data_IF_932003694485
#
_entry.id   IF_932003694485
#
_cell.length_a   1.000
_cell.length_b   1.000
_cell.length_c   1.000
_cell.angle_alpha   90.00
_cell.angle_beta   90.00
_cell.angle_gamma   90.00
#
_symmetry.space_group_name_H-M   'P 1'
#
loop_
_entity.id
_entity.type
_entity.pdbx_description
1 polymer ?
#
# COMPACT_ATOMS: atom_id res chain seq x y z
N UNK A 1 -2.30 -5.54 4.54
CA UNK A 1 -1.25 -4.81 5.73
C UNK A 1 -0.98 -5.30 6.61
N UNK A 2 -0.07 -5.94 7.46
CA UNK A 2 0.08 -6.36 8.71
C UNK A 2 -0.54 -5.62 9.38
N UNK A 3 -1.01 -6.31 11.03
CA UNK A 3 -1.94 -5.42 11.86
C UNK A 3 -0.58 -5.01 13.00
N UNK A 4 -0.29 -4.30 14.00
CA UNK A 4 0.06 -4.10 15.04
C UNK A 4 0.83 -5.15 16.10
N UNK A 5 -0.35 -6.10 15.70
CA UNK A 5 -0.40 -7.39 16.86
C UNK A 5 0.93 -8.29 15.58
N UNK A 6 0.45 -8.82 14.78
CA UNK A 6 1.63 -9.49 13.98
C UNK A 6 3.58 -8.98 14.24
N UNK A 7 3.36 -7.49 14.27
CA UNK A 7 4.46 -7.13 15.02
C UNK A 7 5.10 -7.57 16.47
N UNK A 8 4.09 -7.23 17.09
CA UNK A 8 4.17 -7.43 18.50
C UNK A 8 4.49 -8.89 19.04
N UNK A 9 3.39 -10.10 18.45
CA UNK A 9 3.86 -11.70 18.05
C UNK A 9 5.20 -11.90 17.77
N UNK A 10 5.62 -11.45 16.55
CA UNK A 10 7.36 -11.36 15.94
C UNK A 10 7.95 -10.71 17.05
N UNK A 11 7.95 -9.79 17.42
CA UNK A 11 9.05 -9.40 18.81
C UNK A 11 9.21 -10.79 19.84
N UNK A 12 7.87 -10.81 20.81
CA UNK A 12 7.80 -11.92 21.72
C UNK A 12 8.36 -13.07 21.08
N UNK A 13 8.48 -13.73 19.93
CA UNK A 13 8.78 -14.95 19.71
C UNK A 13 10.55 -14.88 19.56
N UNK A 14 10.68 -13.66 18.70
CA UNK A 14 12.37 -13.86 18.90
C UNK A 14 12.75 -13.30 20.23
N UNK A 15 12.03 -13.07 21.05
CA UNK A 15 12.55 -13.03 22.87
C UNK A 15 12.18 -14.28 23.06
N UNK A 16 11.62 -15.09 23.15
CA UNK A 16 11.27 -16.55 23.88
C UNK A 16 12.83 -17.09 23.26
N UNK A 17 12.84 -17.41 21.50
CA UNK A 17 13.85 -17.87 21.11
C UNK A 17 14.53 -17.63 21.12
N UNK A 18 15.40 -16.32 21.49
CA UNK A 18 17.11 -15.66 21.73
C UNK A 18 17.24 -15.60 23.62
N UNK A 19 15.80 -16.07 24.11
CA UNK A 19 16.39 -15.49 25.64
C UNK A 19 16.22 -14.40 26.28
N UNK A 20 16.33 -13.27 24.99
CA UNK A 20 16.46 -12.22 25.40
C UNK A 20 15.43 -11.05 25.50
N UNK A 21 14.84 -10.40 26.54
CA UNK A 21 14.05 -9.22 26.45
C UNK A 21 14.36 -8.04 25.97
N UNK A 22 15.19 -7.79 25.37
CA UNK A 22 15.59 -6.48 24.25
C UNK A 22 14.74 -6.46 22.98
N UNK A 23 14.27 -6.02 22.53
CA UNK A 23 13.01 -5.65 21.15
C UNK A 23 13.83 -6.74 19.92
N UNK A 24 12.93 -7.42 19.73
CA UNK A 24 13.26 -8.22 19.01
C UNK A 24 14.31 -9.02 19.18
N UNK A 25 14.59 -9.44 20.23
CA UNK A 25 15.46 -10.82 20.68
C UNK A 25 17.11 -10.03 20.54
N UNK A 26 17.47 -8.89 20.46
CA UNK A 26 18.35 -8.14 19.37
C UNK A 26 18.69 -8.46 18.31
N UNK A 27 17.70 -8.74 17.29
CA UNK A 27 17.61 -9.05 16.06
C UNK A 27 17.40 -7.64 15.25
N UNK A 28 18.35 -7.50 14.36
CA UNK A 28 18.16 -6.44 13.21
C UNK A 28 16.26 -6.68 12.37
N UNK A 29 16.11 -5.79 12.46
CA UNK A 29 14.91 -5.48 11.81
C UNK A 29 14.48 -4.82 10.83
N UNK A 30 14.24 -5.22 9.62
CA UNK A 30 14.02 -4.47 7.90
C UNK A 30 12.39 -4.41 8.30
N UNK A 31 11.46 -3.34 8.37
CA UNK A 31 10.54 -3.00 8.02
C UNK A 31 10.08 -2.17 6.24
N UNK A 32 9.39 -2.86 5.38
CA UNK A 32 9.39 -2.36 4.05
C UNK A 32 7.75 -2.03 3.86
N UNK A 33 7.28 -1.43 3.10
CA UNK A 33 5.89 -0.66 3.02
C UNK A 33 5.19 0.34 3.03
N UNK A 34 4.15 1.13 1.99
CA UNK A 34 3.64 2.02 2.25
C UNK A 34 2.47 2.17 2.73
N UNK A 35 2.35 3.25 3.22
CA UNK A 35 1.06 3.11 4.38
C UNK A 35 0.03 4.27 3.32
N UNK A 36 0.73 4.79 2.57
CA UNK A 36 -0.25 5.50 1.53
C UNK A 36 -1.57 4.28 0.66
N UNK A 37 -0.90 3.26 1.25
CA UNK A 37 -1.66 2.36 0.26
C UNK A 37 -2.96 1.80 1.24
N UNK A 38 -3.22 0.71 1.64
CA UNK A 38 -4.33 0.11 2.32
C UNK A 38 -3.70 -0.18 4.17
N UNK A 39 -4.66 0.51 4.68
CA UNK A 39 -5.23 -0.09 6.32
C UNK A 39 -5.08 -1.47 6.47
N UNK A 40 -4.83 -2.28 7.94
CA UNK A 40 -5.07 -3.19 8.46
C UNK A 40 -6.64 -3.50 8.14
N UNK A 41 -7.33 -4.41 7.99
CA UNK A 41 -8.80 -4.84 8.28
C UNK A 41 -9.07 -5.40 9.23
N UNK A 42 -9.89 -4.88 9.97
CA UNK A 42 -10.07 -4.94 11.22
C UNK A 42 -11.74 -5.43 11.30
N UNK A 43 -12.69 -6.95 10.93
CA UNK A 43 -13.79 -7.32 10.90
C UNK A 43 -14.50 -6.66 11.68
N UNK A 44 -15.73 -6.11 11.28
CA UNK A 44 -16.81 -5.37 11.98
C UNK A 44 -16.22 -4.02 12.28
N UNK A 45 -15.10 -3.36 12.02
CA UNK A 45 -14.05 -2.21 12.86
C UNK A 45 -14.34 -1.24 11.95
N UNK A 46 -14.57 -0.03 12.69
CA UNK A 46 -14.46 0.79 11.53
C UNK A 46 -13.06 2.03 12.03
N UNK A 47 -13.15 3.15 11.21
CA UNK A 47 -11.85 3.94 10.71
C UNK A 47 -10.99 4.10 12.03
N UNK A 48 -11.63 4.22 13.23
CA UNK A 48 -10.71 4.41 14.30
C UNK A 48 -9.73 2.91 15.03
N UNK A 49 -10.65 1.82 14.53
CA UNK A 49 -10.22 0.23 15.19
C UNK A 49 -9.27 -0.16 13.89
N UNK A 50 -9.45 0.56 12.60
CA UNK A 50 -8.20 0.23 11.69
C UNK A 50 -7.22 1.30 11.90
N UNK A 51 -7.08 2.11 12.08
CA UNK A 51 -6.55 3.22 12.43
C UNK A 51 -5.49 2.79 13.40
N UNK A 52 -6.05 2.06 14.81
CA UNK A 52 -5.43 1.72 15.83
C UNK A 52 -4.56 0.25 15.68
N UNK A 53 -5.07 -0.11 14.66
CA UNK A 53 -4.37 -1.56 14.03
C UNK A 53 -3.42 -1.73 13.51
N UNK A 54 -3.07 -0.21 13.03
CA UNK A 54 -2.14 -0.29 11.96
C UNK A 54 -0.73 -0.26 12.87
N UNK A 55 0.46 -0.32 12.50
CA UNK A 55 1.72 -0.85 12.77
C UNK A 55 2.36 0.50 13.30
N UNK A 56 2.00 1.53 12.76
CA UNK A 56 2.48 3.02 14.03
C UNK A 56 1.78 3.14 14.55
N UNK A 57 1.05 2.10 15.24
CA UNK A 57 0.17 2.36 16.78
C UNK A 57 1.09 1.27 17.32
N UNK A 58 1.56 0.61 17.63
CA UNK A 58 2.61 -0.46 18.39
C UNK A 58 3.42 0.25 18.89
N UNK A 59 3.89 0.13 20.07
CA UNK A 59 4.88 0.62 21.33
C UNK A 59 6.13 0.72 20.47
N UNK A 60 6.29 -1.12 19.98
CA UNK A 60 7.77 -1.59 19.16
C UNK A 60 8.46 -0.22 18.18
N UNK A 61 7.04 0.33 17.59
CA UNK A 61 7.25 1.17 16.44
C UNK A 61 8.50 2.57 16.64
N UNK A 62 8.48 2.82 17.47
CA UNK A 62 9.88 4.20 18.54
C UNK A 62 10.99 3.21 18.35
N UNK A 63 11.28 2.14 18.30
CA UNK A 63 12.47 1.41 18.05
C UNK A 63 12.96 1.32 16.67
N UNK A 64 12.06 1.93 16.01
CA UNK A 64 12.47 1.97 14.45
C UNK A 64 13.34 3.25 14.17
N UNK A 65 14.05 3.55 12.70
CA UNK A 65 14.33 4.49 12.38
C UNK A 65 14.21 4.17 10.70
N UNK A 66 13.31 5.61 10.44
CA UNK A 66 12.24 5.83 9.15
C UNK A 66 13.43 6.25 7.92
N UNK A 67 13.40 5.26 6.94
CA UNK A 67 14.16 5.60 5.64
C UNK A 67 12.88 6.08 4.50
N UNK A 68 13.44 7.09 3.63
CA UNK A 68 11.93 7.53 2.76
C UNK A 68 12.71 6.98 1.48
N UNK A 69 12.25 6.21 0.63
CA UNK A 69 12.75 6.00 -0.91
C UNK A 69 12.21 7.19 -1.96
N UNK A 70 12.66 7.83 -2.56
CA UNK A 70 12.14 8.91 -3.28
C UNK A 70 11.55 8.53 -4.95
N UNK A 71 13.21 7.87 -5.09
CA UNK A 71 13.23 7.10 -7.02
C UNK A 71 11.86 6.33 -6.81
N UNK A 72 10.76 6.55 -7.69
CA UNK A 72 10.18 5.72 -8.09
C UNK A 72 10.87 5.43 -9.89
N UNK A 73 10.80 3.56 -9.40
CA UNK A 73 11.40 2.98 -10.55
C UNK A 73 10.59 2.14 -11.54
N UNK A 74 8.73 1.85 -11.17
CA UNK A 74 8.00 1.96 -11.88
C UNK A 74 7.62 2.52 -13.23
N UNK A 75 7.79 3.77 -12.79
CA UNK A 75 6.80 4.91 -13.90
C UNK A 75 8.20 5.53 -14.35
N UNK A 76 7.90 5.79 -15.94
CA UNK A 76 8.79 6.01 -16.63
C UNK A 76 9.24 7.24 -16.84
N UNK A 77 10.41 7.93 -17.03
CA UNK A 77 10.33 9.99 -17.35
C UNK A 77 9.53 9.92 -18.04
N UNK A 78 8.58 9.77 -18.76
CA UNK A 78 7.80 10.30 -19.80
C UNK A 78 6.77 10.11 -19.13
N UNK A 79 6.46 9.60 -18.09
CA UNK A 79 4.80 9.64 -17.13
C UNK A 79 4.71 10.86 -16.34
N UNK A 80 5.48 11.62 -16.24
CA UNK A 80 5.76 12.79 -15.01
C UNK A 80 4.41 12.89 -14.57
N UNK A 81 3.23 13.65 -15.23
CA UNK A 81 1.87 14.06 -14.54
C UNK A 81 1.50 12.78 -14.15
N UNK A 82 1.86 11.28 -14.57
CA UNK A 82 0.71 9.99 -14.13
C UNK A 82 1.51 9.97 -12.98
N UNK A 83 2.65 9.67 -12.58
CA UNK A 83 3.40 9.95 -11.48
C UNK A 83 3.05 10.92 -10.24
N UNK A 84 2.90 12.06 -10.84
CA UNK A 84 2.68 12.84 -10.08
C UNK A 84 1.20 13.09 -9.45
N UNK A 85 0.29 12.88 -10.55
CA UNK A 85 -1.43 12.24 -9.71
C UNK A 85 -1.39 10.77 -8.82
N UNK A 86 -0.55 10.03 -9.29
CA UNK A 86 -0.57 9.09 -8.04
C UNK A 86 0.04 9.31 -6.29
N UNK A 87 1.26 10.21 -6.97
CA UNK A 87 1.53 10.57 -5.49
C UNK A 87 -0.03 11.54 -4.90
N UNK A 88 -0.04 12.73 -5.27
CA UNK A 88 -0.95 13.09 -4.41
C UNK A 88 -2.54 12.38 -4.21
N UNK A 89 -2.95 11.33 -5.60
CA UNK A 89 -3.73 10.25 -4.78
C UNK A 89 -3.56 9.73 -3.90
N UNK A 90 -2.08 9.01 -3.29
CA UNK A 90 -1.62 8.00 -1.89
C UNK A 90 -1.12 9.39 -1.22
N UNK A 91 -1.39 10.40 -1.22
CA UNK A 91 -1.04 11.43 0.25
C UNK A 91 -2.66 12.37 0.32
N UNK A 92 -4.03 12.21 -0.27
CA UNK A 92 -4.67 12.24 -0.16
C UNK A 92 -5.68 13.77 -0.26
N UNK A 93 -4.55 14.32 -1.13
CA UNK A 93 -4.67 15.76 -1.70
C UNK A 93 -5.01 16.16 -2.87
N UNK A 94 -6.05 14.93 -3.15
CA UNK A 94 -6.92 15.12 -4.60
C UNK A 94 -8.43 15.68 -3.82
N UNK A 95 -9.03 16.44 -5.00
CA UNK A 95 -10.81 17.07 -3.60
C UNK A 95 -11.41 15.64 -3.93
N UNK A 96 -11.78 15.78 -2.91
CA UNK A 96 -12.81 14.99 -2.65
C UNK A 96 -14.69 15.90 -2.48
N UNK A 97 -15.48 14.49 -2.75
CA UNK A 97 -17.17 15.65 -2.70
C UNK A 97 -17.33 15.57 -0.68
N UNK A 98 -18.76 16.11 -0.73
CA UNK A 98 -19.27 15.63 0.77
C UNK A 98 -19.14 14.57 1.28
N UNK A 99 -19.01 12.91 0.71
CA UNK A 99 -18.95 12.12 1.08
C UNK A 99 -17.83 11.48 1.10
N UNK A 100 -16.62 12.09 1.25
CA UNK A 100 -14.88 11.91 0.69
C UNK A 100 -14.55 10.86 -0.01
N UNK A 101 -15.50 10.80 -1.33
CA UNK A 101 -15.04 10.34 -2.79
C UNK A 101 -14.43 11.29 -3.47
N UNK A 102 -13.88 10.79 -3.94
CA UNK A 102 -12.66 10.99 -5.17
C UNK A 102 -13.34 10.71 -6.72
N UNK A 103 -13.59 11.75 -7.49
CA UNK A 103 -13.83 11.50 -8.72
C UNK A 103 -12.79 10.69 -9.47
N UNK A 104 -12.95 9.60 -10.09
CA UNK A 104 -12.31 8.53 -11.05
C UNK A 104 -12.07 9.40 -12.91
N UNK A 105 -10.76 9.82 -12.60
CA UNK A 105 -10.45 10.16 -14.33
C UNK A 105 -11.44 10.00 -15.46
N UNK A 106 -11.41 10.23 -16.09
CA UNK A 106 -12.84 9.87 -17.26
C UNK A 106 -11.94 8.85 -18.36
N UNK A 107 -10.64 9.17 -18.20
CA UNK A 107 -9.78 7.91 -19.09
C UNK A 107 -9.27 6.76 -18.80
N UNK A 108 -9.70 6.84 -17.12
CA UNK A 108 -9.95 5.45 -16.59
C UNK A 108 -11.14 5.09 -16.08
N UNK A 109 -12.23 5.97 -16.50
CA UNK A 109 -13.57 5.02 -17.14
C UNK A 109 -13.90 4.37 -18.05
N UNK A 110 -14.30 2.34 -17.77
CA UNK A 110 -14.50 1.46 -18.80
C UNK A 110 -16.20 1.79 -18.76
N UNK A 111 -16.49 2.46 -20.29
CA UNK A 111 -17.53 2.85 -20.67
C UNK A 111 -18.31 1.46 -20.86
N UNK A 112 -17.95 0.40 -21.26
CA UNK A 112 -18.72 -1.26 -21.88
C UNK A 112 -17.89 -2.17 -21.26
N UNK A 113 -16.90 -2.94 -22.07
CA UNK A 113 -17.25 -4.21 -21.54
C UNK A 113 -15.42 -4.32 -21.34
N UNK A 114 -15.32 -4.32 -19.94
CA UNK A 114 -13.98 -4.22 -19.58
C UNK A 114 -13.04 -5.54 -19.98
N UNK A 115 -13.77 -6.40 -20.26
CA UNK A 115 -12.92 -7.40 -21.56
C UNK A 115 -12.33 -6.90 -22.77
N UNK A 116 -13.74 -5.95 -23.49
CA UNK A 116 -13.10 -5.76 -24.78
C UNK A 116 -12.22 -4.17 -24.66
N UNK A 117 -12.55 -3.62 -23.52
CA UNK A 117 -11.48 -2.28 -23.60
C UNK A 117 -10.10 -2.48 -23.16
N UNK A 118 -10.13 -3.61 -22.06
CA UNK A 118 -8.54 -3.72 -21.86
C UNK A 118 -8.15 -4.76 -23.24
N UNK A 119 -9.03 -5.61 -23.49
CA UNK A 119 -8.44 -6.95 -24.10
C UNK A 119 -8.75 -7.18 -25.76
N UNK A 120 -9.10 -6.62 -25.89
CA UNK A 120 -9.84 -6.32 -27.09
C UNK A 120 -8.38 -6.67 -28.66
N UNK A 121 -7.48 -6.08 -28.48
CA UNK A 121 -6.38 -6.42 -29.39
C UNK A 121 -5.85 -7.96 -29.42
N UNK A 122 -6.15 -8.35 -27.60
CA UNK A 122 -5.62 -9.89 -28.06
C UNK A 122 -7.27 -11.06 -28.21
N UNK A 123 -8.05 -10.76 -28.37
CA UNK A 123 -9.50 -11.01 -28.37
C UNK A 123 -9.66 -11.36 -30.27
N UNK A 124 -9.19 -9.79 -30.67
CA UNK A 124 -9.47 -10.02 -32.05
C UNK A 124 -8.05 -10.90 -32.54
N UNK A 125 -6.83 -11.16 -31.89
CA UNK A 125 -6.07 -11.85 -32.58
C UNK A 125 -5.08 -11.01 -33.54
N UNK A 126 -4.69 -9.36 -32.76
CA UNK A 126 -4.02 -8.66 -33.45
C UNK A 126 -2.31 -8.44 -32.11
N UNK A 127 -3.13 -8.94 -31.12
CA UNK A 127 -1.75 -9.17 -30.38
C UNK A 127 -1.39 -10.57 -29.55
N UNK A 128 -0.37 -10.76 -29.65
CA UNK A 128 0.02 -12.19 -29.47
C UNK A 128 0.62 -12.27 -27.95
N UNK A 129 1.02 -11.15 -27.25
CA UNK A 129 2.23 -11.13 -26.01
C UNK A 129 1.13 -9.89 -25.45
N UNK A 130 0.99 -10.66 -23.81
CA UNK A 130 0.71 -10.42 -22.63
C UNK A 130 1.15 -9.70 -21.68
N UNK A 131 2.16 -9.62 -22.06
CA UNK A 131 3.39 -9.10 -21.61
C UNK A 131 3.64 -7.22 -21.11
N UNK A 132 2.93 -7.29 -22.28
CA UNK A 132 2.94 -5.40 -23.04
C UNK A 132 1.63 -4.68 -22.34
N UNK A 133 1.13 -5.17 -21.57
CA UNK A 133 -0.57 -4.67 -20.83
C UNK A 133 0.10 -4.30 -19.39
#
# INVERSE_FOLDING_TARGET
>A
MAPKQALDAVDRLLRDITQLDSPFGNKIMLLGGDFRQVLPVVRKGGRAEMVATCIKKSSLWQHFAIYRLKENMRVTASEFEWKQYLLELGNGMLPVDENDEMAVPPDLLCTGSLVHEIFSPYLSGRCSDLSSV
#
